data_IF_424115262401
#
_entry.id   IF_424115262401
#
_cell.length_a   1.000
_cell.length_b   1.000
_cell.length_c   1.000
_cell.angle_alpha   90.00
_cell.angle_beta   90.00
_cell.angle_gamma   90.00
#
_symmetry.space_group_name_H-M   'P 1'
#
loop_
_entity.id
_entity.type
_entity.pdbx_description
1 polymer ?
#
# COMPACT_ATOMS: atom_id res chain seq x y z
N UNK A 1 -6.68 10.46 -16.46
CA UNK A 1 -6.35 9.27 -16.11
C UNK A 1 -5.14 9.56 -14.67
N UNK A 2 -5.19 8.69 -13.68
CA UNK A 2 -4.34 9.23 -12.26
C UNK A 2 -3.01 9.10 -13.24
N UNK A 3 -1.50 9.95 -12.58
CA UNK A 3 -0.18 9.26 -12.73
C UNK A 3 0.74 9.52 -11.42
N UNK A 4 1.62 9.44 -11.41
CA UNK A 4 2.23 9.36 -10.84
C UNK A 4 2.75 10.68 -9.37
N UNK A 5 2.21 11.72 -10.00
CA UNK A 5 1.96 12.92 -9.13
C UNK A 5 0.93 12.67 -8.25
N UNK A 6 -0.07 11.96 -8.52
CA UNK A 6 -0.88 11.90 -8.09
C UNK A 6 -1.08 11.22 -6.74
N UNK A 7 -0.24 10.09 -7.60
CA UNK A 7 -0.14 8.78 -6.88
C UNK A 7 1.00 9.63 -5.02
N UNK A 8 1.73 10.03 -5.51
CA UNK A 8 3.11 10.94 -4.56
C UNK A 8 1.91 11.83 -3.94
N UNK A 9 0.83 12.79 -4.03
CA UNK A 9 0.24 13.39 -3.41
C UNK A 9 -0.72 12.35 -2.64
N UNK A 10 -1.52 11.28 -2.91
CA UNK A 10 -1.60 10.28 -2.25
C UNK A 10 -1.60 9.61 -0.82
N UNK A 11 -0.11 9.33 -1.59
CA UNK A 11 0.52 8.51 -0.80
C UNK A 11 1.02 9.72 1.00
N UNK A 12 1.22 11.17 0.47
CA UNK A 12 1.77 11.64 1.33
C UNK A 12 0.27 11.95 2.18
N UNK A 13 -0.78 12.20 1.92
CA UNK A 13 -2.04 12.33 2.54
C UNK A 13 -2.54 11.32 3.39
N UNK A 14 -1.93 9.64 3.41
CA UNK A 14 -2.31 8.47 4.19
C UNK A 14 -1.84 8.24 4.88
N UNK A 15 -0.05 9.01 4.56
CA UNK A 15 0.76 9.16 5.62
C UNK A 15 0.47 9.94 6.63
N UNK A 16 0.42 11.29 6.36
CA UNK A 16 0.04 12.04 7.69
C UNK A 16 -0.94 12.08 8.07
N UNK A 17 -2.25 11.34 7.81
CA UNK A 17 -3.44 10.89 8.59
C UNK A 17 -3.30 9.64 9.12
N UNK A 18 -2.63 8.90 8.55
CA UNK A 18 -3.19 7.55 9.37
C UNK A 18 -1.39 7.11 9.95
N UNK A 19 0.07 7.47 9.70
CA UNK A 19 1.09 7.14 9.79
C UNK A 19 2.06 8.02 10.12
N UNK A 20 1.72 9.02 10.71
CA UNK A 20 2.67 10.73 11.16
C UNK A 20 3.29 9.26 12.11
N UNK A 21 2.95 8.67 13.06
CA UNK A 21 3.38 8.10 14.35
C UNK A 21 4.79 7.47 13.85
N UNK A 22 4.82 6.65 12.60
CA UNK A 22 6.07 6.04 11.81
C UNK A 22 7.10 7.15 11.43
N UNK A 23 8.06 6.75 12.32
CA UNK A 23 9.40 7.64 11.33
C UNK A 23 9.66 7.11 9.94
N UNK A 24 9.75 8.22 9.19
CA UNK A 24 10.23 8.02 7.39
C UNK A 24 11.62 8.36 7.98
N UNK A 25 12.31 6.87 7.86
CA UNK A 25 14.04 6.88 7.75
C UNK A 25 14.86 6.74 6.72
N UNK A 26 13.79 6.92 5.42
CA UNK A 26 14.46 6.97 4.42
C UNK A 26 13.68 7.07 3.30
N UNK A 27 14.06 7.35 2.13
CA UNK A 27 13.35 8.15 1.06
C UNK A 27 11.85 6.87 0.34
N UNK A 28 11.04 7.07 0.30
CA UNK A 28 10.07 6.20 0.29
C UNK A 28 9.66 6.74 -1.29
N UNK A 29 10.22 6.40 -2.49
CA UNK A 29 8.75 6.49 -3.52
C UNK A 29 7.95 5.71 -4.37
N UNK A 30 7.00 6.28 -4.78
CA UNK A 30 5.31 5.51 -5.41
C UNK A 30 5.76 6.08 -6.85
N UNK A 31 5.04 4.90 -7.34
CA UNK A 31 4.73 5.28 -8.58
C UNK A 31 3.91 3.65 -9.34
N UNK A 32 3.19 4.01 -10.59
CA UNK A 32 2.65 3.11 -11.04
C UNK A 32 3.78 2.06 -11.84
N UNK A 33 3.14 1.26 -11.93
CA UNK A 33 3.95 -0.37 -12.70
C UNK A 33 2.99 -0.73 -13.32
N UNK A 34 3.90 -2.34 -14.15
CA UNK A 34 3.16 -2.67 -15.58
C UNK A 34 1.50 -2.97 -14.75
N UNK A 35 0.58 -3.52 -15.76
CA UNK A 35 -0.62 -3.94 -15.20
C UNK A 35 -0.08 -5.34 -15.35
N UNK A 36 -1.12 -5.89 -13.99
CA UNK A 36 -1.31 -7.19 -13.24
C UNK A 36 -2.75 -7.10 -13.10
N UNK A 37 -2.99 -8.96 -13.14
CA UNK A 37 -4.53 -9.01 -13.15
C UNK A 37 -4.76 -9.15 -11.52
N UNK A 38 -3.36 -9.82 -11.07
CA UNK A 38 -3.69 -10.38 -9.31
C UNK A 38 -3.11 -9.77 -8.25
N UNK A 39 -1.98 -8.93 -9.22
CA UNK A 39 -0.78 -8.40 -7.98
C UNK A 39 -1.54 -6.56 -7.48
N UNK A 40 -1.91 -5.95 -7.06
CA UNK A 40 -2.61 -4.60 -6.71
C UNK A 40 -1.35 -3.66 -5.95
N UNK A 41 -0.47 -3.76 -5.20
CA UNK A 41 0.40 -3.42 -4.83
C UNK A 41 1.66 -4.34 -4.47
N UNK A 42 3.25 -3.61 -4.52
CA UNK A 42 4.56 -4.34 -4.11
C UNK A 42 5.27 -3.26 -3.32
N UNK A 43 5.85 -3.66 -2.45
CA UNK A 43 6.56 -2.82 -1.87
C UNK A 43 8.31 -3.41 -1.45
N UNK A 44 9.37 -2.62 -2.02
CA UNK A 44 10.64 -3.56 -1.82
C UNK A 44 11.54 -2.12 -1.57
N UNK A 45 12.44 -2.38 -0.77
CA UNK A 45 13.88 -1.97 -0.81
C UNK A 45 14.85 -2.51 -1.84
N UNK A 46 15.15 -0.93 -1.94
CA UNK A 46 16.48 -0.56 -3.18
C UNK A 46 17.26 -0.83 -2.71
N UNK A 47 18.38 -1.76 -2.72
CA UNK A 47 19.65 -1.44 -1.80
C UNK A 47 20.74 -0.83 -1.83
N UNK A 48 20.58 -0.07 -3.29
CA UNK A 48 21.98 0.49 -4.20
C UNK A 48 22.04 2.26 -3.40
N UNK A 49 20.26 2.96 -3.10
CA UNK A 49 20.20 4.05 -2.53
C UNK A 49 19.27 4.05 -1.16
N UNK A 50 19.03 2.92 -1.11
CA UNK A 50 18.29 2.80 0.36
C UNK A 50 16.86 3.00 0.45
N UNK A 51 16.24 3.54 -0.92
CA UNK A 51 15.31 4.54 -0.85
C UNK A 51 14.23 2.75 -1.13
N UNK A 52 13.09 3.23 -0.49
CA UNK A 52 12.05 2.08 -0.46
C UNK A 52 11.27 2.12 -1.22
N UNK A 53 10.85 1.73 -2.47
CA UNK A 53 9.37 1.73 -3.63
C UNK A 53 8.35 1.01 -3.23
N UNK A 54 7.33 1.73 -3.38
CA UNK A 54 5.77 1.07 -3.78
C UNK A 54 5.85 1.06 -5.04
N UNK A 55 4.73 0.20 -5.49
CA UNK A 55 4.38 0.03 -7.01
C UNK A 55 3.53 -0.31 -6.53
N UNK A 56 2.19 0.46 -7.12
CA UNK A 56 0.83 0.58 -7.71
C UNK A 56 0.71 0.15 -8.62
N UNK A 57 -0.24 -0.96 -9.20
CA UNK A 57 -0.58 -1.63 -10.66
C UNK A 57 -1.05 -0.47 -11.36
N UNK A 58 -0.67 -0.65 -12.60
CA UNK A 58 -0.69 0.31 -13.67
C UNK A 58 -1.98 0.56 -13.69
N UNK A 59 -3.23 -0.81 -14.22
CA UNK A 59 -4.50 -0.49 -14.47
C UNK A 59 -5.03 0.12 -13.53
N UNK A 60 -4.98 0.80 -12.45
CA UNK A 60 -5.77 1.60 -11.27
C UNK A 60 -5.25 3.02 -11.97
N UNK A 61 -4.41 3.05 -12.99
CA UNK A 61 -4.65 5.02 -13.52
C UNK A 61 -6.01 4.81 -13.97
N UNK A 62 -6.70 3.85 -14.57
CA UNK A 62 -7.92 4.25 -15.22
C UNK A 62 -8.47 4.55 -13.79
N UNK A 63 -9.40 5.67 -14.14
CA UNK A 63 -10.64 6.05 -12.99
C UNK A 63 -11.63 4.76 -12.84
N UNK A 64 -12.33 4.09 -13.85
CA UNK A 64 -13.01 3.05 -13.00
C UNK A 64 -12.82 2.32 -12.12
N UNK A 65 -11.45 1.80 -11.82
CA UNK A 65 -11.00 1.51 -10.71
C UNK A 65 -11.43 2.24 -9.30
N UNK A 66 -12.08 2.38 -8.28
CA UNK A 66 -12.45 2.79 -6.85
C UNK A 66 -10.93 3.57 -6.29
N UNK A 67 -10.85 4.48 -5.72
CA UNK A 67 -10.11 5.60 -5.51
C UNK A 67 -9.82 4.57 -3.91
N UNK A 68 -10.44 4.29 -3.16
CA UNK A 68 -10.42 3.05 -2.23
C UNK A 68 -9.83 1.94 -2.47
N UNK A 69 -9.78 1.24 -3.29
CA UNK A 69 -8.65 0.11 -3.80
C UNK A 69 -7.29 0.79 -3.95
N UNK A 70 -7.12 1.89 -4.41
CA UNK A 70 -5.15 2.73 -4.25
C UNK A 70 -5.53 3.26 -2.90
N UNK A 71 -6.15 3.65 -2.05
CA UNK A 71 -5.59 4.08 -0.71
C UNK A 71 -6.09 2.85 0.08
N UNK A 72 -6.45 1.49 0.27
CA UNK A 72 -6.20 0.71 0.49
C UNK A 72 -4.30 -0.21 0.22
N UNK A 73 -4.70 -0.13 -0.93
CA UNK A 73 -3.31 -0.65 -1.26
C UNK A 73 -1.93 0.17 -1.23
N UNK A 74 -2.27 1.33 -1.30
CA UNK A 74 -0.72 2.13 -0.29
C UNK A 74 -1.14 2.10 1.20
N UNK A 75 -2.15 2.50 2.04
CA UNK A 75 -1.90 1.93 3.53
C UNK A 75 -1.69 0.56 3.43
N UNK A 76 -1.90 -0.35 2.72
CA UNK A 76 -1.15 -1.79 3.24
C UNK A 76 0.37 -1.94 3.33
N UNK A 77 0.75 -1.32 2.13
CA UNK A 77 2.00 -1.27 1.77
C UNK A 77 3.25 -0.48 3.12
N UNK A 78 2.53 0.37 3.62
CA UNK A 78 3.27 1.48 4.54
C UNK A 78 2.44 0.29 5.75
N UNK A 79 2.10 0.19 5.72
CA UNK A 79 2.15 -1.12 6.96
C UNK A 79 2.86 -1.80 6.85
N UNK A 80 3.20 -2.56 5.39
CA UNK A 80 4.65 -3.27 5.36
C UNK A 80 5.97 -1.96 6.18
N UNK A 81 5.65 -1.01 5.20
CA UNK A 81 7.09 -0.58 5.94
C UNK A 81 7.05 -0.17 7.44
N UNK A 82 6.20 -0.05 8.30
CA UNK A 82 6.38 -0.06 9.56
C UNK A 82 6.55 -0.99 10.30
N UNK A 83 5.89 -2.18 9.85
CA UNK A 83 6.60 -3.58 10.57
C UNK A 83 7.63 -3.64 9.89
N UNK A 84 9.03 -3.10 9.67
CA UNK A 84 9.74 -3.53 9.43
C UNK A 84 10.39 -4.48 7.82
N UNK A 85 9.43 -4.59 7.45
CA UNK A 85 9.45 -4.98 5.93
C UNK A 85 9.84 -4.28 4.65
N UNK A 86 10.64 -4.49 3.97
CA UNK A 86 11.14 -3.92 2.66
C UNK A 86 11.54 -2.19 3.24
N UNK A 87 11.99 -2.32 4.84
CA UNK A 87 12.23 -0.76 5.33
C UNK A 87 13.54 -1.26 5.94
N UNK A 88 14.03 0.37 6.25
CA UNK A 88 14.92 0.45 7.38
C UNK A 88 14.66 -0.23 8.80
N UNK A 89 13.10 -0.23 9.16
CA UNK A 89 13.10 -0.02 10.21
C UNK A 89 12.92 -2.31 11.11
N UNK A 90 13.16 -1.43 12.26
CA UNK A 90 13.52 -3.37 12.89
C UNK A 90 12.40 -4.19 12.85
N UNK A 91 12.19 -5.23 12.15
CA UNK A 91 11.08 -6.20 11.71
C UNK A 91 10.42 -6.67 13.18
N UNK A 92 9.56 -6.22 12.90
CA UNK A 92 8.38 -6.84 14.07
C UNK A 92 8.14 -7.96 14.42
N UNK A 93 7.97 -8.59 13.16
CA UNK A 93 7.20 -10.26 12.90
C UNK A 93 8.47 -10.99 11.86
N UNK A 94 8.30 -12.01 11.94
CA UNK A 94 8.89 -13.56 11.28
C UNK A 94 8.17 -13.21 9.68
N UNK A 95 6.27 -12.74 9.90
CA UNK A 95 5.87 -12.78 8.69
C UNK A 95 5.00 -11.72 8.43
N UNK A 96 5.13 -10.97 7.06
CA UNK A 96 4.48 -10.03 7.25
C UNK A 96 2.73 -10.21 7.20
N UNK A 97 2.03 -11.38 6.37
CA UNK A 97 0.62 -11.14 7.00
C UNK A 97 0.02 -12.37 8.09
N UNK A 98 1.00 -12.70 8.79
CA UNK A 98 0.61 -14.37 9.54
C UNK A 98 -0.33 -14.24 10.22
N UNK A 99 -1.53 -14.44 10.67
CA UNK A 99 -2.59 -13.33 11.61
C UNK A 99 -3.26 -12.52 11.52
N UNK A 100 -3.67 -12.16 10.27
CA UNK A 100 -3.93 -11.04 9.81
C UNK A 100 -3.39 -9.75 10.40
N UNK A 101 -2.37 -9.54 10.51
CA UNK A 101 -1.26 -8.85 11.20
C UNK A 101 -1.28 -7.58 10.06
N UNK A 102 -1.17 -6.99 9.22
CA UNK A 102 -2.06 -6.09 8.45
C UNK A 102 -3.15 -5.82 8.29
N UNK A 103 -4.23 -6.15 8.61
CA UNK A 103 -5.34 -6.12 8.69
C UNK A 103 -6.05 -5.49 10.20
N UNK A 104 -5.16 -5.75 10.76
CA UNK A 104 -5.56 -5.88 12.44
C UNK A 104 -4.66 -4.18 12.39
N UNK A 105 -3.53 -4.04 12.14
CA UNK A 105 -2.80 -2.71 12.11
C UNK A 105 -3.73 -1.60 11.20
N UNK A 106 -3.89 -2.16 9.74
CA UNK A 106 -5.15 -1.16 9.27
C UNK A 106 -6.17 -0.47 10.28
N UNK A 107 -6.94 -1.54 10.76
CA UNK A 107 -8.13 -1.23 11.65
C UNK A 107 -7.95 -0.75 12.67
N UNK A 108 -6.49 -0.96 13.14
CA UNK A 108 -5.88 -0.32 14.82
C UNK A 108 -5.45 1.38 14.16
N UNK A 109 -5.75 1.98 13.02
CA UNK A 109 -5.00 2.98 12.38
C UNK A 109 -6.38 3.81 11.82
N UNK A 110 -7.64 3.23 12.21
CA UNK A 110 -9.06 3.54 11.88
C UNK A 110 -9.09 2.91 10.44
N UNK A 111 -8.33 2.40 9.35
CA UNK A 111 -8.77 1.96 8.31
C UNK A 111 -9.82 0.72 8.40
N UNK A 112 -10.78 0.32 8.89
CA UNK A 112 -11.28 -0.91 8.72
C UNK A 112 -12.17 -0.99 7.90
N UNK A 113 -12.76 0.30 7.56
CA UNK A 113 -13.62 0.52 6.36
C UNK A 113 -12.73 0.50 5.24
N UNK A 114 -12.03 0.31 5.04
CA UNK A 114 -10.82 0.46 3.41
C UNK A 114 -10.30 -1.58 3.59
N UNK A 115 -10.48 -1.97 4.22
CA UNK A 115 -10.27 -3.19 4.86
C UNK A 115 -11.20 -3.97 4.11
N UNK A 116 -12.80 -3.88 4.52
CA UNK A 116 -14.11 -4.19 3.90
C UNK A 116 -14.18 -3.95 2.81
N UNK A 117 -14.26 -2.87 2.42
CA UNK A 117 -14.22 -2.03 0.93
C UNK A 117 -13.49 -3.25 0.63
N UNK A 118 -11.99 -3.57 0.62
CA UNK A 118 -10.83 -4.15 -0.26
C UNK A 118 -11.33 -5.73 -0.26
N UNK A 119 -12.00 -6.31 0.89
CA UNK A 119 -12.50 -7.98 0.73
C UNK A 119 -13.92 -7.97 -0.07
N UNK A 120 -14.42 -7.34 0.16
CA UNK A 120 -15.52 -6.81 -0.60
C UNK A 120 -15.31 -7.18 -2.71
N UNK A 121 -14.53 -5.28 -2.88
CA UNK A 121 -14.08 -5.39 -4.15
C UNK A 121 -13.25 -6.70 -4.33
N UNK A 122 -12.43 -7.10 -4.26
CA UNK A 122 -11.78 -8.15 -4.77
C UNK A 122 -12.20 -9.43 -4.84
N UNK A 123 -13.46 -9.97 -3.98
CA UNK A 123 -14.65 -10.94 -4.94
C UNK A 123 -15.10 -10.33 -6.16
N UNK A 124 -15.54 -9.34 -5.62
CA UNK A 124 -16.52 -8.65 -7.26
C UNK A 124 -15.67 -8.35 -8.81
N UNK A 125 -14.11 -8.19 -8.53
CA UNK A 125 -13.62 -8.39 -9.53
C UNK A 125 -13.16 -9.11 -9.99
N UNK A 126 -12.86 -10.30 -9.17
CA UNK A 126 -12.28 -11.87 -9.63
C UNK A 126 -13.60 -12.32 -10.50
N UNK A 127 -14.66 -12.06 -10.20
CA UNK A 127 -16.00 -12.59 -10.67
C UNK A 127 -15.81 -11.59 -11.95
N UNK A 128 -15.02 -11.26 -12.41
CA UNK A 128 -15.40 -10.11 -13.27
C UNK A 128 -14.05 -10.77 -14.91
N UNK A 129 -13.39 -11.49 -14.29
CA UNK A 129 -11.91 -11.53 -14.59
C UNK A 129 -12.32 -13.31 -15.91
#
# INVERSE_FOLDING_TARGET
MRDDSWLSWRLNQIWQLYFNDIARKNKIVIKFGREALYRFGSIRLNYSDKSTLIRINGRFKNPKYPQEILDHTIAHELVHYAQGFSSPNPRMHRYPHRGGVIDKELAQRGLKDLVFFYKKWVKDYLDTL
#
